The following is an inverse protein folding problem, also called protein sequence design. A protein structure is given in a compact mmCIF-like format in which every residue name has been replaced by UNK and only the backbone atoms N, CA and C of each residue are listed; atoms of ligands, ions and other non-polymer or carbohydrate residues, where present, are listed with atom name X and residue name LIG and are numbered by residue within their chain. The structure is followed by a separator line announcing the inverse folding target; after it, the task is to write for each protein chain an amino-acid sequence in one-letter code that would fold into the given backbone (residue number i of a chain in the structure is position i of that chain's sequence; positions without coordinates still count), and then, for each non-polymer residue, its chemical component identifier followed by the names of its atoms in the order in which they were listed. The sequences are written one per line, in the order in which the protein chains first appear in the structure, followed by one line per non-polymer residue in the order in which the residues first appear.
data_IF_214250328455
#
_entry.id   IF_214250328455
#
_cell.length_a   1.000
_cell.length_b   1.000
_cell.length_c   1.000
_cell.angle_alpha   90.00
_cell.angle_beta   90.00
_cell.angle_gamma   90.00
#
_symmetry.space_group_name_H-M   'P 1'
#
loop_
_entity.id
_entity.type
_entity.pdbx_description
1 polymer ?
#
# COMPACT_ATOMS: atom_id res chain seq x y z
N UNK A 1 -47.90 27.09 14.95
CA UNK A 1 -46.36 26.49 15.62
C UNK A 1 -46.09 25.38 14.73
N UNK A 2 -45.83 24.96 14.03
CA UNK A 2 -44.99 24.13 13.31
C UNK A 2 -43.47 24.11 13.37
N UNK A 3 -42.88 22.78 14.43
CA UNK A 3 -41.77 22.64 14.66
C UNK A 3 -41.75 21.27 13.99
N UNK A 4 -40.99 21.32 12.80
CA UNK A 4 -40.70 20.44 11.81
C UNK A 4 -38.83 19.89 12.79
N UNK A 5 -39.18 18.69 13.21
CA UNK A 5 -37.49 18.40 13.55
C UNK A 5 -37.01 17.77 12.39
N UNK A 6 -36.28 18.76 11.95
CA UNK A 6 -35.16 17.96 10.95
C UNK A 6 -34.04 17.45 11.39
N UNK A 7 -34.06 16.10 11.31
CA UNK A 7 -33.02 15.17 11.85
C UNK A 7 -32.17 15.15 10.77
N UNK A 8 -31.01 15.80 10.80
CA UNK A 8 -29.67 15.87 9.93
C UNK A 8 -29.09 14.55 10.25
N UNK A 9 -29.62 13.52 9.52
CA UNK A 9 -29.03 12.50 9.27
C UNK A 9 -27.23 12.93 8.62
N UNK A 10 -26.51 13.12 9.62
CA UNK A 10 -25.14 13.24 8.32
C UNK A 10 -24.91 12.11 7.86
N UNK A 11 -24.81 12.19 6.74
CA UNK A 11 -24.08 10.38 6.28
C UNK A 11 -22.84 10.44 6.90
N UNK A 12 -23.05 8.82 7.31
CA UNK A 12 -22.09 8.52 8.05
C UNK A 12 -20.89 8.11 6.81
N UNK A 13 -19.62 9.39 7.16
CA UNK A 13 -18.53 8.64 6.40
C UNK A 13 -17.60 8.29 7.25
N UNK A 14 -18.30 7.21 8.40
CA UNK A 14 -17.69 6.53 9.40
C UNK A 14 -16.48 5.17 8.40
N UNK A 15 -15.49 5.53 8.57
CA UNK A 15 -14.61 5.03 8.23
C UNK A 15 -14.91 3.05 8.74
N UNK A 16 -14.78 2.30 7.35
CA UNK A 16 -16.02 1.25 7.67
C UNK A 16 -14.59 0.51 8.41
N UNK A 17 -13.49 0.67 9.03
CA UNK A 17 -12.83 0.18 9.68
C UNK A 17 -12.75 -0.36 11.22
N UNK A 18 -13.94 0.15 11.73
CA UNK A 18 -13.84 0.20 13.06
C UNK A 18 -15.35 -0.65 13.55
N UNK A 19 -15.62 -1.42 12.01
CA UNK A 19 -16.92 -1.96 12.75
C UNK A 19 -16.84 -3.63 13.20
N UNK A 20 -15.68 -4.10 13.27
CA UNK A 20 -15.81 -5.15 14.20
C UNK A 20 -15.55 -5.02 15.47
N UNK A 21 -16.59 -5.62 16.59
CA UNK A 21 -15.86 -5.62 18.01
C UNK A 21 -14.80 -5.50 18.57
N UNK A 22 -13.99 -6.67 18.02
CA UNK A 22 -12.67 -6.73 17.97
C UNK A 22 -11.91 -6.00 17.89
N UNK A 23 -11.61 -5.28 16.90
CA UNK A 23 -10.72 -4.24 16.33
C UNK A 23 -11.14 -2.94 17.04
N UNK A 24 -12.22 -2.73 17.35
CA UNK A 24 -12.30 -1.44 17.94
C UNK A 24 -12.12 -1.32 19.42
N UNK A 25 -11.93 -2.79 20.27
CA UNK A 25 -11.30 -2.97 21.24
C UNK A 25 -9.88 -2.52 21.28
N UNK A 26 -8.90 -3.38 20.17
CA UNK A 26 -7.58 -3.04 19.96
C UNK A 26 -7.66 -1.47 19.94
N UNK A 27 -7.99 -0.77 18.60
CA UNK A 27 -8.03 0.85 18.50
C UNK A 27 -7.88 1.32 19.90
N UNK A 28 -9.65 1.20 21.11
CA UNK A 28 -9.16 1.90 22.12
C UNK A 28 -8.28 1.24 22.89
N UNK A 29 -7.40 0.28 23.08
CA UNK A 29 -6.68 -0.47 24.17
C UNK A 29 -5.11 0.41 23.56
N UNK A 30 -4.78 0.39 22.52
CA UNK A 30 -3.82 0.86 21.83
C UNK A 30 -3.83 2.62 21.21
N UNK A 31 -5.21 3.20 22.01
CA UNK A 31 -5.37 4.80 20.88
C UNK A 31 -4.50 6.04 21.90
N UNK A 32 -4.11 5.66 23.25
CA UNK A 32 -3.19 6.37 24.03
C UNK A 32 -1.67 6.48 23.41
N UNK A 33 -1.06 5.45 23.27
CA UNK A 33 0.25 5.05 22.28
C UNK A 33 -0.06 5.75 21.19
N UNK A 34 -1.35 5.56 20.16
CA UNK A 34 -1.19 6.51 19.03
C UNK A 34 -1.01 7.62 19.06
N UNK A 35 -2.09 8.64 19.92
CA UNK A 35 -1.98 9.51 20.29
C UNK A 35 -0.45 10.14 20.76
N UNK A 36 0.02 9.53 21.41
CA UNK A 36 1.86 9.39 22.24
C UNK A 36 2.66 9.96 20.57
N UNK A 37 2.60 8.65 19.71
CA UNK A 37 3.16 8.48 18.07
C UNK A 37 2.58 9.80 17.47
N UNK A 38 1.43 10.66 17.61
CA UNK A 38 1.01 11.61 16.93
C UNK A 38 2.03 12.87 17.13
N UNK A 39 1.66 13.15 18.46
CA UNK A 39 2.43 13.98 19.45
C UNK A 39 4.08 14.07 20.02
N UNK A 40 4.66 13.01 19.50
CA UNK A 40 6.06 12.99 19.10
C UNK A 40 6.52 14.39 18.08
N UNK A 41 7.81 14.50 18.22
CA UNK A 41 8.37 15.66 17.60
C UNK A 41 8.83 14.96 16.52
N UNK A 42 8.70 15.67 15.48
CA UNK A 42 9.29 15.14 14.43
C UNK A 42 11.04 14.58 14.58
N UNK A 43 11.39 13.19 14.00
CA UNK A 43 12.82 12.82 14.51
C UNK A 43 13.72 14.24 13.78
N UNK A 44 14.79 14.15 13.86
CA UNK A 44 16.25 15.00 13.02
C UNK A 44 16.50 14.04 12.17
N UNK A 45 15.54 14.59 10.53
CA UNK A 45 16.54 13.33 9.71
C UNK A 45 17.20 14.73 9.37
N UNK A 46 18.80 14.13 8.67
CA UNK A 46 19.68 14.36 7.82
C UNK A 46 19.05 15.09 6.40
N UNK A 47 17.33 14.51 6.22
CA UNK A 47 16.45 14.66 4.94
C UNK A 47 15.52 14.19 5.18
N UNK A 48 14.34 14.90 4.97
CA UNK A 48 13.05 14.73 4.76
C UNK A 48 12.43 14.80 3.45
N UNK A 49 11.60 13.78 3.16
CA UNK A 49 10.49 13.81 1.93
C UNK A 49 10.41 15.74 1.47
N UNK A 50 10.65 15.81 0.35
CA UNK A 50 10.50 17.03 -0.71
C UNK A 50 8.44 16.76 -0.76
N UNK A 51 8.38 17.89 -1.32
CA UNK A 51 6.95 18.04 -1.94
C UNK A 51 6.81 17.51 -3.23
N UNK A 52 7.88 17.11 -3.93
CA UNK A 52 7.92 15.92 -4.97
C UNK A 52 8.34 14.97 -5.18
N UNK A 53 8.75 14.66 -3.86
CA UNK A 53 8.94 13.07 -3.96
C UNK A 53 8.41 12.29 -3.39
N UNK A 54 8.81 10.67 -3.66
CA UNK A 54 7.59 9.76 -2.93
C UNK A 54 8.54 8.95 -2.52
N UNK A 55 7.76 8.54 -1.34
CA UNK A 55 8.23 7.32 -0.57
C UNK A 55 6.96 6.17 -1.04
N UNK A 56 8.33 4.93 -0.71
CA UNK A 56 7.73 3.71 -1.15
C UNK A 56 7.80 2.73 -0.03
N UNK A 57 6.62 2.40 0.71
CA UNK A 57 6.92 1.50 1.41
C UNK A 57 6.97 -0.07 0.95
N UNK A 58 7.79 -0.63 1.09
CA UNK A 58 7.86 -2.06 0.68
C UNK A 58 7.99 -2.90 1.74
N UNK A 59 6.75 -3.66 2.08
CA UNK A 59 6.98 -4.93 2.91
C UNK A 59 6.65 -6.46 2.06
N UNK A 60 7.92 -7.25 2.44
CA UNK A 60 7.81 -8.42 2.79
C UNK A 60 8.14 -9.44 3.66
N UNK A 61 7.22 -10.59 4.17
CA UNK A 61 7.19 -11.56 4.90
C UNK A 61 9.17 -12.62 4.24
N UNK A 62 9.57 -12.77 5.07
CA UNK A 62 10.88 -13.81 5.21
C UNK A 62 10.46 -14.82 5.06
N UNK A 63 10.79 -15.82 3.86
CA UNK A 63 9.92 -16.94 3.90
C UNK A 63 9.61 -18.02 4.61
N UNK A 64 10.09 -17.78 5.52
CA UNK A 64 10.38 -18.78 6.62
C UNK A 64 8.40 -18.77 7.64
N UNK A 65 8.31 -17.59 6.63
CA UNK A 65 6.50 -17.44 7.77
C UNK A 65 5.58 -18.13 6.61
N UNK A 66 5.19 -19.12 6.36
CA UNK A 66 4.56 -19.18 5.14
C UNK A 66 3.18 -19.72 5.78
N UNK A 67 2.07 -18.94 6.11
CA UNK A 67 1.00 -18.96 5.94
C UNK A 67 0.55 -19.09 4.36
N UNK A 68 -0.65 -20.39 4.22
CA UNK A 68 -1.02 -20.38 3.41
C UNK A 68 -0.67 -20.80 1.74
N UNK A 69 -1.69 -21.86 1.02
CA UNK A 69 -0.90 -21.60 -0.79
C UNK A 69 -1.67 -21.29 -1.52
N UNK A 70 -1.34 -20.58 -2.33
CA UNK A 70 -1.93 -20.02 -3.64
C UNK A 70 -1.28 -20.52 -4.99
N UNK A 71 -1.58 -21.29 -5.66
CA UNK A 71 -1.17 -21.72 -6.69
C UNK A 71 0.15 -23.12 -6.44
N UNK A 72 0.20 -23.50 -5.33
CA UNK A 72 1.16 -24.54 -5.05
C UNK A 72 2.35 -23.79 -4.17
N UNK A 73 2.24 -22.30 -4.35
CA UNK A 73 3.50 -21.96 -3.69
C UNK A 73 2.63 -20.60 -2.34
N UNK A 74 3.61 -21.07 -1.40
CA UNK A 74 3.07 -20.75 0.10
C UNK A 74 3.19 -19.27 -0.05
N UNK A 75 2.33 -18.40 -0.43
CA UNK A 75 2.55 -16.78 -0.11
C UNK A 75 1.40 -16.13 0.37
N UNK A 76 0.71 -15.85 1.54
CA UNK A 76 -0.15 -15.12 1.87
C UNK A 76 0.03 -13.42 1.53
N UNK A 77 1.19 -13.38 1.63
CA UNK A 77 1.57 -11.67 1.37
C UNK A 77 2.91 -11.91 0.42
N UNK A 78 3.14 -10.85 -0.27
CA UNK A 78 4.10 -10.79 -1.42
C UNK A 78 3.99 -9.19 -1.38
N UNK A 79 5.33 -8.73 -1.73
CA UNK A 79 4.87 -7.11 -2.55
C UNK A 79 4.44 -7.15 -3.47
N UNK A 80 4.04 -5.81 -3.96
CA UNK A 80 3.10 -5.28 -5.59
C UNK A 80 4.11 -6.13 -6.41
N UNK A 81 4.30 -6.84 -7.68
CA UNK A 81 5.34 -6.65 -8.99
C UNK A 81 5.99 -5.61 -8.81
N UNK A 82 6.80 -5.67 -9.99
CA UNK A 82 7.33 -4.32 -10.44
C UNK A 82 6.54 -3.82 -11.63
N UNK A 83 5.74 -4.03 -12.19
CA UNK A 83 4.67 -3.59 -13.34
C UNK A 83 3.94 -2.85 -12.27
N UNK A 84 3.74 -2.94 -11.30
CA UNK A 84 2.96 -2.17 -9.94
C UNK A 84 3.63 -0.45 -10.02
N UNK A 85 4.67 -0.85 -9.60
CA UNK A 85 5.59 0.37 -9.41
C UNK A 85 6.31 1.00 -10.42
N UNK A 86 6.09 0.39 -11.48
CA UNK A 86 6.65 0.98 -13.12
C UNK A 86 5.67 2.05 -13.46
N UNK A 87 4.42 1.93 -13.82
CA UNK A 87 2.84 2.36 -13.98
C UNK A 87 3.04 3.80 -13.13
N UNK A 88 3.31 3.25 -11.58
CA UNK A 88 3.02 4.88 -10.81
C UNK A 88 4.44 5.95 -11.33
N UNK A 89 5.55 5.19 -10.99
CA UNK A 89 6.70 6.23 -11.16
C UNK A 89 6.95 6.62 -12.11
N UNK A 90 6.40 6.05 -13.44
CA UNK A 90 6.83 6.43 -15.00
C UNK A 90 5.50 7.66 -15.04
N UNK A 91 4.27 7.88 -14.56
CA UNK A 91 3.03 8.71 -15.01
C UNK A 91 3.46 10.05 -14.44
N UNK A 92 4.03 9.43 -12.76
CA UNK A 92 4.07 10.68 -11.96
C UNK A 92 5.31 11.83 -12.11
N UNK A 93 6.40 11.26 -12.39
CA UNK A 93 7.80 11.85 -12.22
C UNK A 93 8.22 12.57 -11.19
N UNK A 94 8.66 11.86 -10.23
CA UNK A 94 8.81 12.29 -9.11
C UNK A 94 10.04 12.92 -8.91
N UNK A 95 10.46 13.90 -7.89
CA UNK A 95 12.05 14.54 -8.27
C UNK A 95 12.64 13.10 -7.24
N UNK A 96 12.85 12.65 -6.34
CA UNK A 96 13.00 11.53 -5.68
C UNK A 96 12.26 10.46 -5.06
N UNK A 97 12.84 9.31 -5.14
CA UNK A 97 12.53 7.92 -5.31
C UNK A 97 13.40 7.92 -3.40
N UNK A 98 12.37 7.36 -2.37
CA UNK A 98 12.65 6.72 -1.28
C UNK A 98 11.86 5.50 -0.90
N UNK A 99 12.79 4.78 -0.40
CA UNK A 99 12.14 3.22 -0.39
C UNK A 99 12.57 2.48 1.06
N UNK A 100 11.30 2.56 2.15
CA UNK A 100 11.56 2.00 3.31
C UNK A 100 10.88 0.79 3.54
N UNK A 101 11.23 -0.03 4.31
CA UNK A 101 10.67 -1.28 4.67
C UNK A 101 11.22 -1.97 5.83
N UNK A 102 11.38 -3.06 6.22
CA UNK A 102 12.14 -3.81 7.00
C UNK A 102 13.33 -4.30 7.01
N UNK A 103 14.29 -3.93 8.18
CA UNK A 103 15.50 -3.56 7.66
C UNK A 103 16.25 -5.12 6.99
N UNK A 104 15.85 -6.35 6.75
CA UNK A 104 16.00 -7.85 6.99
C UNK A 104 16.11 -7.37 5.08
N UNK A 105 14.99 -6.37 4.86
CA UNK A 105 14.55 -6.59 3.42
C UNK A 105 15.03 -5.38 2.79
N UNK A 106 15.62 -4.49 3.55
CA UNK A 106 16.38 -3.50 2.78
C UNK A 106 18.14 -3.51 2.50
N UNK A 107 17.68 -4.59 1.16
CA UNK A 107 19.37 -4.74 0.06
C UNK A 107 19.10 -4.79 -0.80
N UNK A 108 20.29 -4.91 -1.38
CA UNK A 108 20.03 -4.79 -2.87
C UNK A 108 19.85 -6.37 -3.78
N UNK A 109 19.84 -7.40 -2.98
CA UNK A 109 19.63 -8.92 -3.67
C UNK A 109 18.15 -8.84 -3.34
N UNK A 110 16.93 -8.15 -2.43
CA UNK A 110 15.96 -8.47 -2.48
C UNK A 110 15.60 -7.99 -3.86
N UNK A 111 14.18 -8.64 -4.76
CA UNK A 111 14.04 -8.59 -5.83
C UNK A 111 13.19 -6.91 -5.81
N UNK A 112 12.25 -6.95 -5.50
CA UNK A 112 11.86 -5.31 -5.37
C UNK A 112 12.56 -4.07 -4.95
N UNK A 113 13.49 -3.98 -3.59
CA UNK A 113 13.90 -2.83 -3.37
C UNK A 113 15.24 -2.53 -4.19
N UNK A 114 16.25 -4.14 -4.46
CA UNK A 114 17.13 -3.63 -5.50
C UNK A 114 16.79 -2.97 -6.72
N UNK A 115 15.63 -3.59 -7.13
CA UNK A 115 14.88 -3.08 -8.85
C UNK A 115 14.85 -1.49 -8.47
N UNK A 116 13.71 -1.15 -7.26
CA UNK A 116 13.77 0.17 -7.21
C UNK A 116 15.47 1.53 -7.33
N UNK A 117 16.16 0.69 -6.23
CA UNK A 117 17.53 1.10 -5.42
C UNK A 117 18.12 1.37 -7.42
N UNK A 118 17.97 0.28 -8.33
CA UNK A 118 18.99 0.50 -9.55
C UNK A 118 18.34 0.99 -10.69
N UNK A 119 17.08 0.92 -11.08
CA UNK A 119 16.12 1.13 -11.93
C UNK A 119 15.82 2.96 -11.56
N UNK A 120 15.04 3.13 -10.68
CA UNK A 120 14.66 4.13 -10.10
C UNK A 120 15.59 5.12 -9.11
N UNK A 121 16.80 4.76 -9.32
CA UNK A 121 18.13 5.22 -8.15
C UNK A 121 17.50 5.48 -6.62
N UNK A 122 16.88 5.03 -6.30
CA UNK A 122 15.65 5.20 -5.25
C UNK A 122 17.06 5.05 -3.82
N UNK A 123 16.44 5.94 -2.70
CA UNK A 123 17.18 5.56 -1.51
C UNK A 123 16.71 5.58 -0.66
N UNK A 124 17.37 5.37 0.38
CA UNK A 124 16.86 4.48 2.18
C UNK A 124 17.25 5.59 2.72
N UNK A 125 16.28 5.98 3.79
CA UNK A 125 16.19 7.07 5.07
C UNK A 125 17.59 6.38 5.53
N UNK A 126 18.52 7.90 6.30
CA UNK A 126 19.61 7.38 7.31
C UNK A 126 19.28 6.76 8.61
N UNK A 127 19.88 5.73 9.40
CA UNK A 127 19.66 5.75 10.36
C UNK A 127 18.73 4.59 11.19
N UNK A 128 17.57 4.48 10.16
CA UNK A 128 15.67 4.14 10.11
C UNK A 128 15.94 2.98 11.39
N UNK A 129 14.95 3.33 12.17
CA UNK A 129 14.68 2.11 12.96
C UNK A 129 13.22 2.71 12.35
N UNK A 130 11.56 1.33 13.03
CA UNK A 130 10.55 1.22 12.57
C UNK A 130 9.75 2.74 13.15
N UNK A 131 10.22 3.38 14.11
CA UNK A 131 9.66 4.47 14.64
C UNK A 131 9.85 5.60 13.78
N UNK A 132 11.49 5.53 13.11
CA UNK A 132 12.08 7.00 12.19
C UNK A 132 11.16 6.76 10.99
N UNK A 133 11.22 5.52 10.35
CA UNK A 133 10.34 4.54 9.33
C UNK A 133 8.84 5.26 9.17
N UNK A 134 8.34 4.82 10.81
CA UNK A 134 7.00 5.20 10.12
C UNK A 134 6.77 6.82 9.96
N UNK A 135 7.12 7.31 10.99
CA UNK A 135 7.37 9.04 10.81
C UNK A 135 7.63 9.44 9.68
N UNK A 136 9.03 9.00 9.13
CA UNK A 136 9.16 9.55 7.51
C UNK A 136 8.51 9.36 6.69
N UNK A 137 7.44 8.08 6.46
CA UNK A 137 6.18 8.01 5.41
C UNK A 137 5.54 8.91 5.70
N UNK A 138 4.92 8.95 7.27
CA UNK A 138 4.23 10.13 7.52
C UNK A 138 4.02 11.42 7.06
N UNK A 139 5.23 11.39 6.69
CA UNK A 139 5.33 13.29 6.55
C UNK A 139 5.51 13.30 4.89
N UNK A 140 5.42 11.91 4.21
CA UNK A 140 5.37 12.19 2.67
C UNK A 140 4.04 12.83 2.10
N UNK A 141 4.35 13.66 1.03
CA UNK A 141 3.30 13.93 0.34
C UNK A 141 2.70 13.23 -0.72
N UNK A 142 3.42 11.91 -1.16
CA UNK A 142 3.53 11.31 -2.16
C UNK A 142 3.50 10.20 -1.36
N UNK A 143 2.59 8.60 -1.44
CA UNK A 143 3.29 7.44 -0.75
C UNK A 143 2.45 6.78 -1.51
N UNK A 144 3.85 5.46 -1.97
CA UNK A 144 3.20 4.07 -2.37
C UNK A 144 3.23 3.16 -1.31
N UNK A 145 2.38 2.39 -1.40
CA UNK A 145 2.22 1.48 -0.15
C UNK A 145 2.35 0.09 -0.33
N UNK A 146 2.80 -0.94 0.24
CA UNK A 146 2.51 -2.20 0.48
C UNK A 146 2.18 -2.75 1.10
N UNK A 147 0.99 -3.66 1.44
CA UNK A 147 -0.02 -3.71 1.91
C UNK A 147 0.33 -3.97 3.25
N UNK A 148 0.22 -3.95 4.03
CA UNK A 148 0.79 -3.67 5.57
C UNK A 148 -0.04 -3.40 6.65
N UNK A 149 -0.38 -3.57 7.83
CA UNK A 149 -1.14 -2.71 8.64
C UNK A 149 0.29 -1.48 9.42
N UNK A 150 1.26 -1.54 9.39
CA UNK A 150 2.23 -0.66 9.45
C UNK A 150 2.37 0.87 8.48
N UNK A 151 2.42 0.31 7.14
CA UNK A 151 2.14 1.38 6.30
C UNK A 151 1.15 1.90 6.25
N UNK A 152 -0.05 1.20 6.49
CA UNK A 152 -1.52 1.45 6.67
C UNK A 152 -1.76 2.56 7.77
N UNK A 153 -1.22 2.53 8.82
CA UNK A 153 -1.58 3.30 9.89
C UNK A 153 -0.22 4.66 9.39
N UNK A 154 0.60 4.49 8.91
CA UNK A 154 1.85 5.74 8.31
C UNK A 154 1.06 6.42 7.65
N UNK A 155 -0.19 6.15 6.68
CA UNK A 155 -0.47 6.47 5.47
C UNK A 155 -1.92 7.06 6.35
N UNK A 156 -2.58 6.68 7.28
CA UNK A 156 -3.63 7.14 7.91
C UNK A 156 -3.30 8.50 8.70
N UNK A 157 -2.22 8.52 9.69
CA UNK A 157 -1.26 9.98 9.94
C UNK A 157 -0.92 10.83 8.94
N UNK A 158 -0.51 10.50 7.66
CA UNK A 158 0.19 11.57 6.27
C UNK A 158 -1.47 12.38 6.53
N UNK A 159 -0.49 13.51 6.27
CA UNK A 159 -1.80 14.75 5.97
C UNK A 159 -3.24 14.46 4.81
N UNK A 160 -3.92 15.29 4.96
CA UNK A 160 -5.26 15.21 3.85
C UNK A 160 -5.21 15.58 2.76
N UNK A 161 -3.64 15.74 2.50
CA UNK A 161 -3.13 16.39 0.91
C UNK A 161 -2.35 15.20 1.05
N UNK A 162 -1.72 14.26 1.28
CA UNK A 162 -1.00 13.32 0.87
C UNK A 162 -1.82 12.87 -0.22
N UNK A 163 -1.09 12.23 -1.55
CA UNK A 163 -1.59 11.64 -2.81
C UNK A 163 -0.92 10.05 -2.11
N UNK A 164 -2.06 9.17 -2.14
CA UNK A 164 -1.59 7.62 -1.41
C UNK A 164 -1.57 6.93 -2.85
N UNK A 165 -0.93 5.85 -3.49
CA UNK A 165 -1.26 4.84 -4.55
C UNK A 165 -0.94 3.22 -3.61
N UNK A 166 -2.89 3.29 -3.76
CA UNK A 166 -2.96 1.97 -2.68
C UNK A 166 -3.11 0.71 -3.70
N UNK A 167 -2.05 -0.25 -3.08
CA UNK A 167 -2.31 -1.81 -4.08
C UNK A 167 -3.56 -2.33 -3.82
N UNK A 168 -4.63 -2.83 -4.83
CA UNK A 168 -5.18 -3.64 -4.51
C UNK A 168 -4.96 -5.09 -5.11
N UNK A 169 -4.75 -6.05 -4.33
CA UNK A 169 -3.93 -7.15 -4.15
C UNK A 169 -5.27 -8.23 -4.34
N UNK A 170 -4.73 -9.55 -5.64
CA UNK A 170 -5.63 -10.27 -6.31
C UNK A 170 -5.25 -11.94 -5.31
N UNK A 171 -5.48 -11.77 -4.11
CA UNK A 171 -5.17 -12.60 -2.98
C UNK A 171 -5.78 -12.85 -1.82
N UNK A 172 -6.78 -13.86 -1.45
CA UNK A 172 -8.00 -14.10 -0.44
C UNK A 172 -6.77 -14.09 0.72
N UNK A 173 -6.59 -12.61 1.35
CA UNK A 173 -5.81 -12.21 2.82
C UNK A 173 -6.85 -12.93 3.85
N UNK A 174 -6.24 -13.30 5.03
CA UNK A 174 -6.81 -13.85 6.26
C UNK A 174 -7.29 -12.65 7.03
N UNK A 175 -7.30 -11.22 6.17
CA UNK A 175 -8.20 -10.33 6.78
C UNK A 175 -8.70 -9.80 5.45
N UNK A 176 -10.29 -9.46 5.89
CA UNK A 176 -10.71 -8.32 4.59
C UNK A 176 -10.21 -7.27 4.33
N UNK A 177 -9.29 -7.27 3.08
CA UNK A 177 -7.94 -6.31 2.60
C UNK A 177 -9.17 -4.84 2.22
N UNK A 178 -9.73 -5.40 1.38
CA UNK A 178 -10.70 -4.86 0.75
C UNK A 178 -11.81 -3.81 1.49
N UNK A 179 -12.05 -3.94 2.96
CA UNK A 179 -12.09 -3.29 3.84
C UNK A 179 -11.74 -1.98 4.41
N UNK A 180 -10.20 -2.64 4.09
CA UNK A 180 -9.01 -1.36 4.38
C UNK A 180 -8.69 -0.49 3.57
N UNK A 181 -9.84 -0.80 2.04
CA UNK A 181 -9.55 0.60 1.43
C UNK A 181 -9.50 1.71 2.16
N UNK A 182 -8.69 2.56 2.04
CA UNK A 182 -8.73 3.70 2.79
C UNK A 182 -9.56 5.16 1.85
N UNK A 183 -10.77 5.34 2.78
CA UNK A 183 -11.51 6.07 1.85
C UNK A 183 -11.58 8.25 2.04
N UNK A 184 -10.05 8.07 1.84
CA UNK A 184 -9.72 9.60 1.47
C UNK A 184 -9.93 10.38 0.57
N UNK A 185 -9.92 11.68 0.53
CA UNK A 185 -9.09 12.33 -0.72
C UNK A 185 -7.73 12.08 -1.25
N UNK A 186 -8.16 11.79 -2.80
CA UNK A 186 -6.32 11.58 -3.07
C UNK A 186 -5.87 10.16 -2.85
N UNK A 187 -6.30 9.21 -2.92
CA UNK A 187 -6.57 8.26 -2.77
C UNK A 187 -6.36 7.70 -4.34
N UNK A 188 -5.32 6.95 -4.81
CA UNK A 188 -5.57 6.05 -6.02
C UNK A 188 -5.33 4.64 -6.05
N UNK A 189 -5.94 3.99 -5.96
CA UNK A 189 -6.66 2.59 -6.55
C UNK A 189 -5.55 1.78 -7.40
N UNK A 190 -4.88 0.96 -7.44
CA UNK A 190 -4.32 0.06 -8.55
C UNK A 190 -4.44 -1.03 -8.46
N UNK A 191 -4.69 -2.13 -9.49
CA UNK A 191 -4.73 -3.11 -9.66
C UNK A 191 -3.03 -3.78 -9.77
N UNK A 192 -2.62 -4.82 -8.72
CA UNK A 192 -1.45 -5.43 -9.32
C UNK A 192 -0.97 -5.44 -10.52
N UNK A 193 -1.92 -6.33 -10.83
CA UNK A 193 -1.24 -7.13 -12.37
C UNK A 193 -1.52 -6.24 -13.66
N UNK A 194 -3.29 -5.93 -13.42
CA UNK A 194 -4.05 -5.48 -14.25
C UNK A 194 -3.59 -3.63 -14.51
N UNK A 195 -3.49 -3.33 -15.75
CA UNK A 195 -3.21 -1.52 -15.91
C UNK A 195 -4.29 -1.07 -15.33
N UNK A 196 -5.67 -1.30 -14.14
CA UNK A 196 -6.71 -0.66 -13.45
C UNK A 196 -6.10 0.16 -12.79
N UNK A 197 -6.40 1.48 -12.76
CA UNK A 197 -6.64 2.97 -11.71
C UNK A 197 -8.45 3.33 -11.55
N UNK A 198 -8.32 3.60 -10.38
CA UNK A 198 -9.56 3.70 -9.94
C UNK A 198 -8.95 5.31 -8.48
N UNK A 199 -9.82 5.96 -9.14
CA UNK A 199 -9.65 7.14 -7.63
C UNK A 199 -11.32 7.20 -6.99
N UNK A 200 -12.37 6.14 -7.33
CA UNK A 200 -13.29 5.94 -6.23
C UNK A 200 -13.30 4.56 -5.66
N UNK A 201 -13.60 4.76 -4.33
CA UNK A 201 -13.68 3.57 -3.61
C UNK A 201 -14.26 2.23 -3.72
N UNK A 202 -15.48 2.48 -4.66
CA UNK A 202 -16.60 1.89 -4.74
C UNK A 202 -15.89 0.92 -5.39
N UNK A 203 -15.57 1.46 -6.74
CA UNK A 203 -15.05 0.88 -7.84
C UNK A 203 -13.68 -0.17 -7.30
N UNK A 204 -12.96 0.47 -7.07
CA UNK A 204 -11.94 -0.34 -6.37
C UNK A 204 -12.27 -1.21 -5.28
N UNK A 205 -13.30 -1.12 -4.26
CA UNK A 205 -13.88 -2.03 -3.34
C UNK A 205 -14.41 -3.35 -4.65
N UNK A 206 -14.98 -2.90 -5.76
CA UNK A 206 -15.52 -4.22 -6.34
C UNK A 206 -14.99 -4.91 -7.09
N UNK A 207 -13.71 -4.26 -7.58
CA UNK A 207 -12.71 -5.08 -8.50
C UNK A 207 -11.80 -5.99 -7.01
N UNK A 208 -11.69 -5.41 -5.44
CA UNK A 208 -11.04 -6.40 -4.80
C UNK A 208 -11.74 -7.55 -4.17
N UNK A 209 -13.52 -7.20 -4.51
CA UNK A 209 -14.32 -8.43 -3.71
C UNK A 209 -14.55 -9.44 -5.25
N UNK A 210 -14.18 -8.84 -5.99
CA UNK A 210 -13.73 -9.85 -7.47
C UNK A 210 -12.99 -11.02 -7.17
N UNK A 211 -11.60 -10.46 -7.12
CA UNK A 211 -10.71 -11.61 -6.62
C UNK A 211 -11.29 -12.51 -4.86
N UNK A 212 -11.88 -11.96 -4.43
CA UNK A 212 -12.43 -13.01 -3.01
C UNK A 212 -13.68 -14.02 -3.74
N UNK A 213 -14.31 -13.60 -4.53
CA UNK A 213 -15.31 -13.98 -5.28
C UNK A 213 -15.37 -15.41 -6.43
N UNK A 214 -13.67 -15.27 -6.92
CA UNK A 214 -13.30 -16.05 -7.98
C UNK A 214 -13.72 -15.64 -8.90
N UNK A 215 -14.69 -14.87 -8.99
CA UNK A 215 -15.00 -14.59 -10.21
C UNK A 215 -13.88 -14.02 -11.50
N UNK A 216 -12.24 -13.40 -10.48
CA UNK A 216 -11.52 -12.87 -11.71
C UNK A 216 -10.74 -14.07 -11.27
N UNK A 217 -10.26 -14.87 -11.12
CA UNK A 217 -9.46 -16.07 -10.35
C UNK A 217 -8.92 -16.97 -11.96
N UNK A 218 -9.66 -17.56 -12.42
CA UNK A 218 -9.35 -18.36 -13.49
C UNK A 218 -9.07 -17.76 -15.31
N UNK A 219 -9.72 -16.96 -15.58
CA UNK A 219 -9.31 -17.14 -17.26
C UNK A 219 -7.69 -16.24 -17.54
N UNK A 220 -7.08 -15.58 -16.79
CA UNK A 220 -6.34 -13.97 -16.89
C UNK A 220 -5.02 -14.95 -16.89
N UNK A 221 -5.08 -16.37 -16.51
CA UNK A 221 -3.66 -16.66 -16.43
C UNK A 221 -3.27 -17.60 -17.54
N UNK A 222 -3.69 -18.20 -17.97
CA UNK A 222 -3.80 -18.43 -19.34
C UNK A 222 -2.90 -17.40 -20.50
N UNK A 223 -3.55 -15.91 -20.07
CA UNK A 223 -2.99 -14.93 -20.80
C UNK A 223 -1.62 -14.38 -20.29
N UNK A 224 -1.31 -14.13 -19.29
CA UNK A 224 -0.17 -13.91 -18.84
C UNK A 224 1.62 -15.51 -18.96
N UNK A 225 1.26 -16.05 -18.83
CA UNK A 225 2.18 -17.21 -19.79
C UNK A 225 2.48 -17.26 -20.96
N UNK A 226 1.44 -16.65 -21.94
CA UNK A 226 1.89 -16.50 -23.19
C UNK A 226 3.25 -15.39 -23.51
N UNK A 227 2.78 -14.30 -22.70
CA UNK A 227 3.93 -13.04 -22.74
C UNK A 227 5.17 -13.80 -21.87
N UNK A 228 5.39 -14.26 -21.00
CA UNK A 228 6.91 -14.56 -20.34
C UNK A 228 7.75 -15.33 -21.86
N UNK A 229 7.22 -16.02 -22.12
CA UNK A 229 8.06 -17.26 -23.05
C UNK A 229 8.61 -16.20 -24.82
N UNK A 230 7.72 -15.21 -25.02
CA UNK A 230 8.50 -14.27 -25.88
C UNK A 230 8.85 -12.97 -26.37
N UNK A 231 9.95 -13.04 -24.54
CA UNK A 231 10.32 -11.99 -24.29
C UNK A 231 12.35 -12.62 -24.38
N UNK A 232 12.27 -13.80 -25.02
CA UNK A 232 13.76 -14.32 -25.79
C UNK A 232 14.06 -13.57 -26.23
N UNK A 233 14.86 -12.95 -26.51
CA UNK A 233 16.12 -12.30 -27.28
C UNK A 233 16.03 -12.86 -28.77
N UNK A 234 15.69 -12.04 -29.67
CA UNK A 234 16.03 -11.93 -31.13
C UNK A 234 16.96 -10.43 -30.54
N UNK A 235 18.29 -10.77 -31.07
CA UNK A 235 19.15 -9.93 -30.95
C UNK A 235 20.50 -10.76 -31.52
N UNK A 236 20.44 -11.63 -32.91
CA UNK A 236 22.10 -11.74 -33.37
C UNK A 236 22.34 -10.42 -33.98
N UNK A 237 23.95 -10.38 -33.16
CA UNK A 237 24.85 -10.18 -34.05
C UNK A 237 26.30 -10.08 -33.24
#
# INVERSE_FOLDING_TARGET
MYQSDVTIEAPSLGFPYYQTRHYNIKFHQYRDELCHYMAMKPFEYDSTPGDQDVVIYVRDIPHESTLGEFNGVRRIYAPPPRVFYDRILQKNHYEKVWVVGDPEIMNLGHPIVGYLMEKYNATKPKGSNALEDFQFISLAKNIILSPSTFGWWAAYFSSYRTTLHFPIMPLETMLPWCELLPGRPRVKYYDWFRSLEFDDIVQAREVCDGYLRGRWGMSMMKVFFLFIDQLQCEHSL
#
